data_IF_029417427305
#
_entry.id   IF_029417427305
#
_cell.length_a   1.000
_cell.length_b   1.000
_cell.length_c   1.000
_cell.angle_alpha   90.00
_cell.angle_beta   90.00
_cell.angle_gamma   90.00
#
_symmetry.space_group_name_H-M   'P 1'
#
loop_
_entity.id
_entity.type
_entity.pdbx_description
1 polymer ?
#
# COMPACT_ATOMS: atom_id res chain seq x y z
N UNK A 1 1.62 5.74 -14.32
CA UNK A 1 -0.19 4.58 -13.92
C UNK A 1 0.80 3.82 -13.55
N UNK A 2 0.16 3.66 -11.89
CA UNK A 2 0.61 2.46 -11.13
C UNK A 2 -0.65 1.85 -10.91
N UNK A 3 -0.92 0.07 -10.73
CA UNK A 3 -2.00 -0.11 -10.39
C UNK A 3 -2.35 0.80 -9.18
N UNK A 4 -4.15 0.61 -8.80
CA UNK A 4 -5.01 0.78 -7.91
C UNK A 4 -4.50 -0.11 -7.02
N UNK A 5 -4.21 0.26 -5.40
CA UNK A 5 -4.21 -0.50 -3.91
C UNK A 5 -5.34 -1.45 -3.83
N UNK A 6 -6.49 -1.74 -4.89
CA UNK A 6 -7.02 -2.84 -4.67
C UNK A 6 -7.12 -3.76 -6.04
N UNK A 7 -5.98 -3.39 -6.70
CA UNK A 7 -5.76 -4.46 -8.05
C UNK A 7 -4.32 -5.26 -7.80
N UNK A 8 -3.70 -4.52 -6.54
CA UNK A 8 -2.36 -5.43 -5.83
C UNK A 8 -3.01 -7.05 -5.64
N UNK A 9 -1.95 -8.31 -5.94
CA UNK A 9 -2.13 -8.98 -5.72
C UNK A 9 -1.06 -9.52 -4.98
N UNK A 10 -1.17 -11.18 -4.65
CA UNK A 10 0.58 -11.48 -4.08
C UNK A 10 1.55 -12.08 -5.22
N UNK A 11 1.40 -12.11 -6.45
CA UNK A 11 2.11 -11.84 -7.50
C UNK A 11 3.39 -10.54 -7.61
N UNK A 12 2.28 -9.45 -7.45
CA UNK A 12 2.82 -8.33 -7.63
C UNK A 12 3.98 -8.07 -6.13
N UNK A 13 3.48 -8.46 -5.40
CA UNK A 13 3.96 -7.93 -3.87
C UNK A 13 5.57 -9.44 -3.74
N UNK A 14 5.28 -10.75 -4.31
CA UNK A 14 6.33 -11.58 -4.56
C UNK A 14 7.63 -10.49 -5.79
N UNK A 15 6.92 -10.16 -6.66
CA UNK A 15 7.69 -9.18 -7.94
C UNK A 15 8.80 -8.16 -7.13
N UNK A 16 7.95 -7.47 -5.68
CA UNK A 16 9.25 -7.03 -4.86
C UNK A 16 9.93 -7.19 -4.21
N UNK A 17 10.12 -8.69 -3.67
CA UNK A 17 11.48 -9.48 -2.99
C UNK A 17 10.17 -9.97 -1.44
N UNK A 18 8.46 -9.72 -1.85
CA UNK A 18 8.18 -11.10 -0.58
C UNK A 18 8.27 -12.21 -0.93
N UNK A 19 8.69 -13.25 -0.23
CA UNK A 19 8.71 -14.75 -0.23
C UNK A 19 6.74 -14.73 -0.13
N UNK A 20 6.36 -15.73 -0.63
CA UNK A 20 5.06 -16.56 -0.92
C UNK A 20 4.56 -16.03 0.14
N UNK A 21 4.64 -16.84 1.34
CA UNK A 21 4.11 -17.01 2.47
C UNK A 21 3.56 -15.66 3.20
N UNK A 22 4.61 -15.17 3.06
CA UNK A 22 4.91 -13.44 3.89
C UNK A 22 4.09 -12.43 2.97
N UNK A 23 3.90 -12.60 1.16
CA UNK A 23 3.04 -12.32 0.11
C UNK A 23 1.55 -12.50 0.20
N UNK A 24 1.27 -14.33 1.30
CA UNK A 24 -0.31 -14.10 1.09
C UNK A 24 -0.66 -13.87 2.26
N UNK A 25 0.08 -13.43 3.76
CA UNK A 25 -0.37 -12.44 4.54
C UNK A 25 -0.26 -11.52 4.54
N UNK A 26 0.40 -10.67 3.56
CA UNK A 26 0.34 -9.26 3.51
C UNK A 26 -1.04 -9.02 2.91
N UNK A 27 -1.16 -9.77 1.58
CA UNK A 27 -2.44 -9.96 0.45
C UNK A 27 -3.67 -9.66 1.79
N UNK A 28 -3.48 -10.62 2.71
CA UNK A 28 -4.77 -10.76 3.50
C UNK A 28 -5.38 -9.36 4.40
N UNK A 29 -4.29 -8.99 5.20
CA UNK A 29 -3.97 -8.13 5.63
C UNK A 29 -4.64 -6.52 4.61
N UNK A 30 -3.81 -6.61 3.86
CA UNK A 30 -3.98 -5.53 2.64
C UNK A 30 -5.43 -5.61 2.33
N UNK A 31 -6.22 -6.48 1.76
CA UNK A 31 -7.88 -7.11 1.62
C UNK A 31 -8.84 -6.60 2.81
N UNK A 32 -8.28 -6.58 4.02
CA UNK A 32 -9.36 -6.67 5.34
C UNK A 32 -9.11 -5.27 5.38
N UNK A 33 -7.74 -4.46 5.12
CA UNK A 33 -7.81 -2.92 5.84
C UNK A 33 -8.84 -2.56 4.82
N UNK A 34 -8.86 -2.68 2.97
CA UNK A 34 -9.52 -2.46 2.06
C UNK A 34 -11.28 -2.62 2.19
N UNK A 35 -11.98 -3.92 3.05
CA UNK A 35 -12.79 -3.96 3.08
C UNK A 35 -13.32 -2.98 4.45
N UNK A 36 -12.58 -2.40 5.42
CA UNK A 36 -12.47 -1.99 6.57
C UNK A 36 -12.75 -0.82 6.16
N UNK A 37 -12.42 0.14 5.07
CA UNK A 37 -12.29 1.41 4.50
C UNK A 37 -13.78 1.73 3.67
N UNK A 38 -14.62 0.91 3.43
CA UNK A 38 -15.70 0.48 2.99
C UNK A 38 -15.99 2.31 2.12
N UNK A 39 -14.63 2.09 0.45
CA UNK A 39 -14.49 2.97 -0.97
C UNK A 39 -14.33 4.02 -0.09
N UNK A 40 -13.35 4.26 1.08
CA UNK A 40 -12.83 5.77 1.60
C UNK A 40 -11.91 5.98 0.92
N UNK A 41 -11.62 7.51 1.31
CA UNK A 41 -10.49 8.36 0.49
C UNK A 41 -9.07 7.48 0.70
N UNK A 42 -8.02 7.93 -0.62
CA UNK A 42 -6.52 7.25 -0.64
C UNK A 42 -5.77 7.51 0.87
N UNK A 43 -6.16 8.77 1.78
CA UNK A 43 -5.95 8.97 3.07
C UNK A 43 -6.09 7.93 3.87
N UNK A 44 -7.51 7.45 3.99
CA UNK A 44 -8.01 6.61 5.11
C UNK A 44 -7.38 4.99 4.73
N UNK A 45 -7.43 4.81 3.92
CA UNK A 45 -6.77 3.55 3.30
C UNK A 45 -4.74 3.48 3.76
N UNK A 46 -3.72 4.35 3.80
CA UNK A 46 -3.05 4.83 4.12
C UNK A 46 -3.11 4.95 5.42
N UNK A 47 -4.01 6.00 6.28
CA UNK A 47 -3.99 5.76 7.93
C UNK A 47 -4.24 4.71 8.97
N UNK A 48 -4.85 3.74 7.86
CA UNK A 48 -5.16 2.10 8.11
C UNK A 48 -3.76 1.39 8.24
N UNK A 49 -3.15 1.61 7.27
CA UNK A 49 -2.04 0.65 6.97
C UNK A 49 -0.82 1.08 7.90
N UNK A 50 -0.76 2.70 7.97
CA UNK A 50 0.00 3.05 9.44
C UNK A 50 0.15 2.84 10.95
N UNK A 51 -1.35 2.63 11.01
CA UNK A 51 -2.07 2.50 12.15
C UNK A 51 -1.86 1.03 12.89
N UNK A 52 -2.04 -0.07 11.86
CA UNK A 52 -1.91 -1.51 12.57
C UNK A 52 -0.53 -1.71 11.84
N UNK A 53 0.39 -0.92 11.47
CA UNK A 53 2.24 -1.20 11.25
C UNK A 53 2.27 -2.40 10.12
N UNK A 54 1.58 -2.38 9.13
CA UNK A 54 1.56 -3.28 7.98
C UNK A 54 2.59 -3.21 7.48
N UNK A 55 3.57 -2.08 6.90
CA UNK A 55 4.79 -2.22 6.84
C UNK A 55 5.85 -1.62 7.76
N UNK A 56 6.56 -2.35 7.58
CA UNK A 56 7.79 -3.21 8.04
C UNK A 56 9.08 -2.43 7.86
N UNK A 57 10.48 -1.71 8.81
CA UNK A 57 11.40 -1.09 8.31
C UNK A 57 12.26 -2.26 7.65
N UNK A 58 12.21 -3.37 7.62
CA UNK A 58 12.88 -4.55 7.23
C UNK A 58 11.94 -4.98 6.12
N UNK A 59 11.20 -4.38 5.21
CA UNK A 59 10.22 -5.09 4.16
C UNK A 59 11.26 -4.26 2.85
N UNK A 60 11.73 -4.72 2.20
CA UNK A 60 12.11 -4.28 0.53
C UNK A 60 11.43 -3.06 0.38
N UNK A 61 12.54 -2.54 -0.37
CA UNK A 61 12.02 -1.19 -0.77
C UNK A 61 11.20 -1.15 -1.63
N UNK A 62 11.24 -1.58 -2.63
CA UNK A 62 9.63 -2.10 -3.84
C UNK A 62 8.43 -1.99 -2.89
N UNK A 63 8.50 -2.90 -2.30
CA UNK A 63 7.25 -3.54 -1.50
C UNK A 63 6.74 -1.66 -1.03
N UNK A 64 7.33 -1.13 -0.15
CA UNK A 64 6.97 0.10 0.21
C UNK A 64 6.41 1.32 -0.88
N UNK A 65 7.09 1.22 -2.09
CA UNK A 65 7.22 1.84 -2.87
C UNK A 65 5.56 1.09 -3.41
N UNK A 66 5.64 0.41 -3.89
CA UNK A 66 4.41 -0.57 -4.83
C UNK A 66 2.82 -0.19 -3.47
N UNK A 67 3.09 -0.34 -2.68
CA UNK A 67 1.91 0.23 -1.62
C UNK A 67 1.57 1.90 -1.51
N UNK A 68 2.78 2.41 -1.42
CA UNK A 68 2.45 3.89 -2.01
C UNK A 68 1.86 4.41 -2.92
N UNK A 69 2.80 4.07 -3.79
CA UNK A 69 1.93 4.31 -5.35
C UNK A 69 0.59 3.53 -5.98
N UNK A 70 0.23 2.79 -5.36
CA UNK A 70 -0.68 1.99 -5.31
C UNK A 70 -1.86 2.78 -4.72
N UNK A 71 -1.94 2.94 -3.26
CA UNK A 71 -2.62 3.42 -2.30
C UNK A 71 -3.48 4.97 -3.18
N UNK A 72 -2.07 5.95 -4.22
CA UNK A 72 -2.32 7.31 -4.35
C UNK A 72 -2.70 7.21 -5.63
N UNK A 73 -2.97 6.15 -6.21
CA UNK A 73 -2.37 5.98 -7.77
C UNK A 73 -3.53 6.93 -8.75
N UNK A 74 -4.96 7.54 -7.70
CA UNK A 74 -5.79 8.31 -8.43
C UNK A 74 -5.85 9.64 -7.55
N UNK A 75 -4.53 9.94 -6.91
CA UNK A 75 -4.35 11.18 -6.37
C UNK A 75 -4.46 12.65 -6.85
N UNK A 76 -5.12 13.23 -6.73
CA UNK A 76 -5.44 14.35 -7.57
C UNK A 76 -4.46 15.37 -6.54
N UNK A 77 -2.98 15.50 -6.99
CA UNK A 77 -2.46 16.46 -6.01
C UNK A 77 -3.05 18.12 -6.43
N UNK A 78 -3.71 18.27 -7.42
CA UNK A 78 -4.13 20.14 -7.99
C UNK A 78 -5.39 20.17 -6.89
N UNK A 79 -6.16 19.34 -6.51
CA UNK A 79 -7.12 20.06 -5.36
C UNK A 79 -6.77 19.15 -4.22
N UNK A 80 -6.05 18.02 -4.05
CA UNK A 80 -6.03 17.40 -2.20
C UNK A 80 -4.26 18.12 -1.95
N UNK A 81 -4.03 18.58 -2.31
CA UNK A 81 -2.38 19.06 -2.42
C UNK A 81 -1.19 17.39 -2.44
N UNK A 82 -0.09 17.69 -2.08
CA UNK A 82 0.46 16.29 -2.12
C UNK A 82 0.16 15.46 -1.06
N UNK A 83 0.24 13.91 -1.90
CA UNK A 83 0.26 13.01 -0.67
C UNK A 83 1.15 12.53 0.43
N UNK A 84 0.70 12.40 1.44
CA UNK A 84 1.16 11.84 2.47
C UNK A 84 2.64 11.06 2.34
N UNK A 85 4.17 11.52 2.08
CA UNK A 85 4.17 10.91 2.28
C UNK A 85 5.44 10.30 3.21
N UNK A 86 5.75 8.64 2.90
CA UNK A 86 6.11 7.65 4.13
C UNK A 86 6.38 6.85 3.51
N UNK A 87 8.08 6.34 3.03
CA UNK A 87 8.56 5.35 3.06
C UNK A 87 10.39 5.46 3.48
N UNK A 88 10.84 4.81 3.71
CA UNK A 88 12.21 4.63 4.27
C UNK A 88 12.73 5.22 2.61
N UNK A 89 13.26 6.07 2.40
CA UNK A 89 14.15 6.34 1.25
C UNK A 89 15.87 5.81 1.68
N UNK A 90 15.82 5.03 0.96
CA UNK A 90 17.60 4.61 1.42
C UNK A 90 18.54 5.71 1.24
#
# INVERSE_FOLDING_TARGET
>A
MGKNIREVGVEDLMKVGLKLEEAEEFDKILKQVISCSKGLDAREIWRELVARKVLKPWHPHGLHQLVYYSVYNDWDASIKGPPLYWFPSL
#
